data_IF_575377394926
#
_entry.id   IF_575377394926
#
_cell.length_a   1.000
_cell.length_b   1.000
_cell.length_c   1.000
_cell.angle_alpha   90.00
_cell.angle_beta   90.00
_cell.angle_gamma   90.00
#
_symmetry.space_group_name_H-M   'P 1'
#
loop_
_entity.id
_entity.type
_entity.pdbx_description
1 polymer ?
#
# COMPACT_ATOMS: atom_id res chain seq x y z
N UNK A 1 9.67 -24.94 -65.25
CA UNK A 1 9.59 -26.62 -65.38
C UNK A 1 8.96 -26.50 -63.80
N UNK A 2 7.64 -27.83 -63.42
CA UNK A 2 6.80 -27.93 -62.29
C UNK A 2 6.49 -26.77 -61.27
N UNK A 3 5.42 -26.04 -61.53
CA UNK A 3 3.79 -27.05 -60.82
C UNK A 3 3.85 -27.96 -60.13
N UNK A 4 3.58 -27.86 -59.20
CA UNK A 4 2.92 -28.89 -58.11
C UNK A 4 2.98 -29.01 -56.48
N UNK A 5 2.82 -28.39 -55.72
CA UNK A 5 2.01 -28.95 -54.41
C UNK A 5 1.33 -27.93 -53.40
N UNK A 6 -0.10 -27.82 -54.03
CA UNK A 6 -0.86 -28.50 -53.49
C UNK A 6 -1.23 -28.87 -52.18
N UNK A 7 -1.21 -28.00 -51.18
CA UNK A 7 -2.19 -28.38 -49.42
C UNK A 7 -2.46 -26.88 -49.59
N UNK A 8 -3.58 -26.64 -49.87
CA UNK A 8 -5.16 -26.83 -49.78
C UNK A 8 -5.05 -27.13 -48.07
N UNK A 9 -5.25 -25.90 -47.32
CA UNK A 9 -6.45 -26.44 -46.14
C UNK A 9 -6.34 -24.92 -45.31
N UNK A 10 -7.44 -24.21 -46.21
CA UNK A 10 -8.28 -23.86 -45.83
C UNK A 10 -8.74 -24.07 -44.19
N UNK A 11 -8.12 -22.98 -43.26
CA UNK A 11 -8.45 -23.05 -42.00
C UNK A 11 -9.40 -21.72 -42.56
N UNK A 12 -10.29 -22.44 -41.76
CA UNK A 12 -12.03 -21.57 -42.41
C UNK A 12 -12.15 -20.60 -41.27
N UNK A 13 -12.85 -19.39 -41.59
CA UNK A 13 -13.21 -18.42 -41.44
C UNK A 13 -14.04 -18.91 -40.35
N UNK A 14 -14.19 -19.27 -38.99
CA UNK A 14 -15.17 -19.28 -38.08
C UNK A 14 -15.06 -18.12 -37.15
N UNK A 15 -16.00 -17.38 -37.41
CA UNK A 15 -17.46 -16.83 -36.47
C UNK A 15 -16.93 -16.36 -35.39
N UNK A 16 -15.86 -15.86 -34.78
CA UNK A 16 -16.02 -14.90 -33.78
C UNK A 16 -17.33 -14.02 -33.08
N UNK A 17 -18.48 -14.16 -32.62
CA UNK A 17 -19.53 -13.72 -32.00
C UNK A 17 -19.10 -12.16 -31.68
N UNK A 18 -19.90 -11.12 -32.02
CA UNK A 18 -19.66 -9.92 -31.34
C UNK A 18 -20.34 -10.48 -30.00
N UNK A 19 -19.62 -10.13 -29.10
CA UNK A 19 -19.84 -10.26 -27.61
C UNK A 19 -19.22 -8.58 -27.24
N UNK A 20 -20.51 -7.33 -26.39
CA UNK A 20 -19.71 -6.28 -26.56
C UNK A 20 -18.98 -6.71 -24.89
N UNK A 21 -17.85 -7.01 -25.22
CA UNK A 21 -16.77 -6.56 -24.00
C UNK A 21 -16.73 -4.66 -23.93
N UNK A 22 -17.24 -4.06 -22.74
CA UNK A 22 -17.39 -3.11 -22.05
C UNK A 22 -15.57 -2.96 -22.20
N UNK A 23 -15.04 -1.63 -22.88
CA UNK A 23 -13.78 -1.32 -22.60
C UNK A 23 -13.87 0.15 -21.65
N UNK A 24 -13.71 -0.58 -20.57
CA UNK A 24 -13.27 0.54 -19.31
C UNK A 24 -11.97 0.89 -19.60
N UNK A 25 -11.97 1.71 -20.17
CA UNK A 25 -10.33 2.88 -20.38
C UNK A 25 -10.01 3.41 -19.19
N UNK A 26 -9.46 3.02 -18.14
CA UNK A 26 -9.02 3.19 -16.90
C UNK A 26 -8.25 4.87 -17.25
N UNK A 27 -9.11 5.38 -16.99
CA UNK A 27 -8.53 6.83 -16.35
C UNK A 27 -9.09 6.94 -14.90
N UNK A 28 -8.49 6.93 -13.90
CA UNK A 28 -8.51 7.59 -12.65
C UNK A 28 -7.57 7.66 -12.16
N UNK A 29 -6.63 9.29 -12.79
CA UNK A 29 -6.64 10.13 -11.83
C UNK A 29 -5.86 10.06 -10.77
N UNK A 30 -4.71 10.33 -10.80
CA UNK A 30 -3.78 10.82 -9.98
C UNK A 30 -4.36 12.50 -9.37
N UNK A 31 -5.20 11.82 -8.47
CA UNK A 31 -5.43 13.60 -7.30
C UNK A 31 -4.97 13.30 -6.16
N UNK A 32 -4.15 13.79 -5.96
CA UNK A 32 -3.69 14.32 -5.13
C UNK A 32 -4.86 15.07 -4.19
N UNK A 33 -6.08 14.78 -3.40
CA UNK A 33 -6.63 14.73 -2.24
C UNK A 33 -6.08 14.99 -1.35
N UNK A 34 -5.72 15.19 -0.43
CA UNK A 34 -5.52 15.50 0.81
C UNK A 34 -7.51 15.96 1.66
N UNK A 35 -7.57 14.34 2.04
CA UNK A 35 -8.76 14.41 2.30
C UNK A 35 -9.13 13.88 3.77
N UNK A 36 -8.67 14.71 4.68
CA UNK A 36 -9.03 14.20 6.17
C UNK A 36 -10.19 13.79 6.49
N UNK A 37 -10.42 12.97 6.80
CA UNK A 37 -11.20 12.16 8.09
C UNK A 37 -12.41 11.11 7.58
N UNK A 38 -12.19 10.33 7.74
CA UNK A 38 -13.27 9.62 8.42
C UNK A 38 -13.20 9.49 10.40
N UNK A 39 -13.83 10.94 11.10
CA UNK A 39 -14.13 10.52 12.36
C UNK A 39 -14.49 9.25 12.72
N UNK A 40 -13.76 8.49 13.42
CA UNK A 40 -14.01 7.13 14.06
C UNK A 40 -14.93 6.14 12.60
N UNK A 41 -13.28 5.43 11.81
CA UNK A 41 -13.42 4.60 10.96
C UNK A 41 -13.25 3.61 11.86
N UNK A 42 -14.10 2.70 11.43
CA UNK A 42 -14.10 0.99 11.74
C UNK A 42 -12.89 0.55 11.78
N UNK A 43 -12.10 -0.37 12.49
CA UNK A 43 -11.01 -0.94 12.74
C UNK A 43 -10.23 -1.13 11.34
N UNK A 44 -11.25 -1.88 10.21
CA UNK A 44 -10.72 -2.12 9.20
C UNK A 44 -10.18 -0.78 8.37
N UNK A 45 -11.08 0.39 8.44
CA UNK A 45 -10.89 1.71 7.64
C UNK A 45 -9.51 2.32 8.43
N UNK A 46 -9.50 2.09 9.49
CA UNK A 46 -8.06 2.90 10.55
C UNK A 46 -6.80 1.57 10.60
N UNK A 47 -6.88 0.69 10.17
CA UNK A 47 -5.90 0.00 9.62
C UNK A 47 -5.30 -0.13 8.03
N UNK A 48 -6.48 0.25 7.07
CA UNK A 48 -6.21 0.11 5.95
C UNK A 48 -5.48 1.84 5.61
N UNK A 49 -6.10 2.88 6.48
CA UNK A 49 -5.33 4.40 6.57
C UNK A 49 -3.88 4.14 7.25
N UNK A 50 -3.69 3.44 8.41
CA UNK A 50 -2.31 3.40 8.76
C UNK A 50 -1.23 2.41 8.34
N UNK A 51 -2.07 1.48 7.41
CA UNK A 51 -0.71 0.80 6.18
C UNK A 51 0.11 1.50 4.94
N UNK A 52 -1.13 2.59 4.72
CA UNK A 52 -0.74 3.61 3.79
C UNK A 52 -0.01 4.84 4.27
N UNK A 53 -0.92 5.38 5.19
CA UNK A 53 0.42 6.06 5.89
C UNK A 53 2.20 5.40 6.64
N UNK A 54 2.26 4.35 6.52
CA UNK A 54 3.14 3.83 7.12
C UNK A 54 3.78 3.32 5.37
N UNK A 55 3.47 2.90 4.65
CA UNK A 55 4.03 2.87 3.17
C UNK A 55 5.13 4.38 2.82
N UNK A 56 3.96 5.10 3.28
CA UNK A 56 4.19 6.54 2.67
C UNK A 56 5.72 7.02 3.33
N UNK A 57 5.62 7.00 4.86
CA UNK A 57 6.44 7.45 6.06
C UNK A 57 7.53 7.14 6.50
N UNK A 58 6.97 5.54 6.70
CA UNK A 58 7.99 4.67 7.78
C UNK A 58 8.79 3.59 6.90
N UNK A 59 7.96 2.90 5.94
CA UNK A 59 8.43 2.47 5.02
C UNK A 59 10.42 2.31 4.66
N UNK A 60 10.46 3.72 4.36
CA UNK A 60 11.73 4.25 4.04
C UNK A 60 12.60 4.08 5.26
N UNK A 61 12.32 3.37 6.25
CA UNK A 61 13.30 3.59 7.37
C UNK A 61 13.24 1.71 8.13
N UNK A 62 11.74 1.74 7.91
CA UNK A 62 11.09 0.02 8.29
C UNK A 62 11.21 -0.67 7.86
N UNK A 63 11.26 -0.50 6.38
CA UNK A 63 10.73 -1.69 5.30
C UNK A 63 9.36 -1.94 5.14
N UNK A 64 8.74 -2.56 4.14
CA UNK A 64 7.26 -3.04 3.97
C UNK A 64 6.88 -3.94 5.28
N UNK A 65 7.85 -5.15 5.72
CA UNK A 65 7.93 -5.56 6.77
C UNK A 65 8.39 -5.63 8.08
N UNK A 66 8.51 -4.27 8.14
CA UNK A 66 8.85 -4.09 9.84
C UNK A 66 10.46 -3.66 9.64
N UNK A 67 11.30 -4.76 8.81
CA UNK A 67 12.64 -5.16 9.10
C UNK A 67 13.45 -4.75 8.90
N UNK A 68 13.54 -3.73 8.19
CA UNK A 68 15.14 -3.20 7.10
C UNK A 68 15.81 -2.48 8.19
N UNK A 69 15.31 -1.64 9.44
CA UNK A 69 16.47 -1.16 10.47
C UNK A 69 17.18 -0.51 10.01
N UNK A 70 16.99 0.83 8.91
CA UNK A 70 18.30 1.61 8.70
C UNK A 70 18.43 2.56 9.66
N UNK A 71 19.26 3.11 10.00
CA UNK A 71 19.60 4.36 10.51
C UNK A 71 19.39 3.89 11.58
N UNK A 72 19.47 2.67 12.21
CA UNK A 72 19.55 2.34 13.77
C UNK A 72 17.99 2.23 14.04
N UNK A 73 16.81 2.21 12.88
CA UNK A 73 15.42 1.64 13.28
C UNK A 73 15.22 0.39 13.48
N UNK A 74 14.22 0.12 14.56
CA UNK A 74 14.39 -0.99 15.23
C UNK A 74 13.27 -2.05 14.50
N UNK A 75 13.61 -3.45 14.44
CA UNK A 75 12.65 -4.62 13.94
C UNK A 75 11.33 -4.35 14.94
N UNK A 76 10.51 -3.96 14.20
CA UNK A 76 8.83 -4.08 14.55
C UNK A 76 8.16 -5.17 14.59
N UNK A 77 8.78 -5.99 14.08
CA UNK A 77 8.21 -7.01 14.26
C UNK A 77 8.60 -8.04 15.76
N UNK A 78 9.68 -7.62 16.17
CA UNK A 78 10.14 -8.23 17.70
C UNK A 78 9.55 -6.92 18.59
N UNK A 79 9.08 -5.79 18.36
CA UNK A 79 9.28 -4.74 19.19
C UNK A 79 7.77 -4.77 20.21
N UNK A 80 8.39 -5.12 21.66
CA UNK A 80 7.35 -5.11 22.67
C UNK A 80 6.71 -4.06 23.36
N UNK A 81 7.20 -2.45 22.72
CA UNK A 81 6.71 -1.33 22.47
C UNK A 81 4.93 -1.18 23.24
N UNK A 82 4.12 -0.82 23.70
CA UNK A 82 2.57 -0.63 23.64
C UNK A 82 2.37 0.57 22.90
N UNK A 83 1.16 0.96 22.74
CA UNK A 83 0.48 1.35 21.30
C UNK A 83 0.79 2.78 21.86
N UNK A 84 0.43 3.20 23.44
CA UNK A 84 1.20 4.27 23.51
C UNK A 84 2.03 5.19 23.37
N UNK A 85 3.00 3.92 23.75
CA UNK A 85 4.32 4.33 23.56
C UNK A 85 5.13 4.80 22.06
N UNK A 86 4.35 3.67 21.23
CA UNK A 86 4.34 3.61 19.57
C UNK A 86 3.88 5.44 19.20
N UNK A 87 2.69 5.87 19.83
CA UNK A 87 2.02 6.79 19.54
C UNK A 87 3.18 7.97 19.62
N UNK A 88 3.41 8.24 20.80
CA UNK A 88 4.15 9.24 21.83
C UNK A 88 5.68 9.09 20.73
N UNK A 89 6.10 8.09 20.47
CA UNK A 89 7.56 7.90 19.47
C UNK A 89 7.28 8.48 17.95
N UNK A 90 6.02 7.93 17.72
CA UNK A 90 5.66 9.09 16.08
C UNK A 90 5.49 10.01 16.45
N UNK A 91 4.59 10.88 17.54
CA UNK A 91 4.96 12.09 17.55
C UNK A 91 5.81 12.68 17.99
N UNK A 92 6.95 12.19 18.83
CA UNK A 92 7.78 13.33 18.90
C UNK A 92 9.21 13.26 18.76
N UNK A 93 9.49 11.71 17.88
CA UNK A 93 10.30 11.26 16.97
C UNK A 93 11.05 10.81 18.68
N UNK A 94 12.16 9.56 18.13
CA UNK A 94 13.02 9.22 19.21
C UNK A 94 14.61 8.64 18.62
N UNK A 95 15.63 8.98 19.07
CA UNK A 95 16.83 9.19 18.49
C UNK A 95 17.10 9.17 17.58
N UNK A 96 17.47 8.54 16.06
CA UNK A 96 17.16 9.22 14.70
C UNK A 96 16.01 9.53 14.20
N UNK A 97 15.01 8.77 14.48
CA UNK A 97 13.36 8.65 14.14
C UNK A 97 12.57 10.31 14.61
N UNK A 98 12.68 11.03 13.27
CA UNK A 98 12.07 12.18 13.47
C UNK A 98 10.85 12.19 13.63
N UNK A 99 10.24 13.51 14.22
CA UNK A 99 8.63 13.72 14.93
C UNK A 99 7.75 14.23 13.60
N UNK A 100 6.48 13.54 14.04
CA UNK A 100 5.80 13.88 12.97
C UNK A 100 4.24 14.47 13.42
N UNK A 101 4.72 15.23 14.19
CA UNK A 101 3.59 15.88 15.17
C UNK A 101 3.19 16.95 13.93
N UNK A 102 4.03 17.42 13.26
CA UNK A 102 3.57 18.59 12.31
C UNK A 102 3.49 18.19 10.96
N UNK A 103 2.96 16.90 10.77
CA UNK A 103 2.82 16.30 9.43
C UNK A 103 1.67 15.21 9.25
N UNK A 104 1.61 15.03 10.30
CA UNK A 104 0.48 13.53 10.75
C UNK A 104 -1.01 14.15 11.97
N UNK A 105 -2.35 13.78 11.42
CA UNK A 105 -3.01 14.69 12.01
C UNK A 105 -3.17 13.10 13.42
N UNK A 106 -3.50 13.63 14.91
CA UNK A 106 -3.15 13.04 15.89
C UNK A 106 -3.95 11.40 15.55
N UNK A 107 -4.41 11.38 14.60
CA UNK A 107 -5.65 10.13 14.50
C UNK A 107 -4.49 9.16 13.36
N UNK A 108 -4.17 10.16 12.43
CA UNK A 108 -3.49 9.52 11.38
C UNK A 108 -1.97 8.82 11.91
N UNK A 109 -1.54 9.42 13.17
CA UNK A 109 -0.39 8.74 13.99
C UNK A 109 -1.34 7.61 14.84
N UNK A 110 -2.13 7.59 15.21
CA UNK A 110 -2.93 6.30 16.05
C UNK A 110 -3.26 5.35 14.89
N UNK A 111 -3.28 5.63 14.15
CA UNK A 111 -3.92 4.75 13.27
C UNK A 111 -2.46 3.87 12.45
N UNK A 112 -1.23 4.81 12.31
CA UNK A 112 0.01 4.14 11.92
C UNK A 112 0.54 3.61 13.22
N UNK A 113 0.21 3.64 14.21
CA UNK A 113 0.80 2.88 15.43
C UNK A 113 0.18 1.92 15.48
N UNK A 114 -1.54 1.89 15.24
CA UNK A 114 -2.09 0.34 15.85
C UNK A 114 -1.51 -0.58 14.27
N UNK A 115 -0.89 0.20 13.34
CA UNK A 115 -0.99 -0.58 12.14
C UNK A 115 0.93 -1.26 12.30
N UNK A 116 1.74 -0.53 13.23
CA UNK A 116 3.21 -1.37 13.39
C UNK A 116 2.40 -2.50 14.41
N UNK A 117 1.59 -2.60 15.19
CA UNK A 117 1.57 -3.33 16.14
C UNK A 117 0.89 -4.64 15.11
N UNK A 118 0.22 -4.99 13.95
CA UNK A 118 -0.26 -5.80 13.35
C UNK A 118 0.92 -6.60 12.40
N UNK A 119 2.25 -5.64 12.30
CA UNK A 119 3.86 -6.39 11.80
C UNK A 119 4.52 -7.16 12.90
N UNK A 120 3.94 -7.44 13.98
CA UNK A 120 4.48 -8.49 15.00
C UNK A 120 4.14 -10.04 14.26
N UNK A 121 5.39 -10.70 14.43
CA UNK A 121 5.16 -12.15 14.03
C UNK A 121 5.43 -13.15 14.89
#
# INVERSE_FOLDING_TARGET
>A
MARIFLALMIVACAMVACAPSSGDSGDSGSTAANESKPAGGTDEASNEEGKKLFTQYCAVCHGPDGKLGLNGAKDLTVSETTLEERIEQVTHGKNAMVPFENVLTKEQIEAVAKYTMTLKQ
#
